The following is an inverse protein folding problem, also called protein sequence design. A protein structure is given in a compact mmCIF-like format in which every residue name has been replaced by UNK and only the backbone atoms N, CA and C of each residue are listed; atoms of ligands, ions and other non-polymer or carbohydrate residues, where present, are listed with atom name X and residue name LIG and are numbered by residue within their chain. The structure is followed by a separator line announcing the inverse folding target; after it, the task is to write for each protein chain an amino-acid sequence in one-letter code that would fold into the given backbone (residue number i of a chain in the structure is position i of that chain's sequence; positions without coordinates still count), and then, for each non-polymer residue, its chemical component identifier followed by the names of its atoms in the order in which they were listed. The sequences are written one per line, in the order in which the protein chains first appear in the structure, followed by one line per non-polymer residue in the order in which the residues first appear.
data_IF_862733160262
#
_entry.id   IF_862733160262
#
_cell.length_a   1.000
_cell.length_b   1.000
_cell.length_c   1.000
_cell.angle_alpha   90.00
_cell.angle_beta   90.00
_cell.angle_gamma   90.00
#
_symmetry.space_group_name_H-M   'P 1'
#
loop_
_entity.id
_entity.type
_entity.pdbx_description
1 polymer ?
#
# COMPACT_ATOMS: atom_id res chain seq x y z
N UNK A 1 -6.76 -9.58 1.40
CA UNK A 1 -5.81 -10.59 0.42
C UNK A 1 -5.97 -10.26 -0.90
N UNK A 2 -5.98 -10.67 -1.83
CA UNK A 2 -5.98 -10.83 -3.69
C UNK A 2 -6.21 -12.17 -3.92
N UNK A 3 -6.81 -12.23 -5.17
CA UNK A 3 -7.13 -12.55 -6.06
C UNK A 3 -6.81 -14.73 -5.93
N UNK A 4 -5.31 -14.45 -6.01
CA UNK A 4 -4.45 -15.80 -5.88
C UNK A 4 -5.28 -16.74 -4.88
N UNK A 5 -4.77 -15.62 -3.36
CA UNK A 5 -4.51 -16.03 -2.00
C UNK A 5 -6.28 -16.61 -1.91
N UNK A 6 -7.30 -15.88 -2.69
CA UNK A 6 -8.23 -15.97 -1.73
C UNK A 6 -9.27 -17.71 -2.58
N UNK A 7 -8.54 -17.93 -3.96
CA UNK A 7 -9.24 -19.01 -4.45
C UNK A 7 -8.04 -20.25 -4.05
N UNK A 8 -7.04 -20.07 -3.30
CA UNK A 8 -6.17 -21.09 -2.59
C UNK A 8 -7.07 -21.56 -1.50
N UNK A 9 -7.62 -20.73 -0.81
CA UNK A 9 -8.26 -20.44 0.69
C UNK A 9 -9.51 -21.18 0.19
N UNK A 10 -10.11 -20.93 -0.57
CA UNK A 10 -11.86 -21.69 -1.28
C UNK A 10 -11.55 -22.89 -1.50
N UNK A 11 -10.47 -23.57 -2.76
CA UNK A 11 -10.07 -24.76 -2.86
C UNK A 11 -9.62 -25.72 -1.35
N UNK A 12 -9.23 -25.11 -1.08
CA UNK A 12 -8.65 -26.21 0.42
C UNK A 12 -9.70 -26.30 1.69
N UNK A 13 -10.97 -25.76 1.39
CA UNK A 13 -11.78 -25.77 2.14
C UNK A 13 -13.11 -26.35 1.10
N UNK A 14 -12.77 -26.64 -0.29
CA UNK A 14 -13.91 -27.58 -1.01
C UNK A 14 -14.84 -26.21 -1.35
N UNK A 15 -14.66 -25.05 -1.03
CA UNK A 15 -16.06 -24.06 -1.60
C UNK A 15 -16.09 -23.68 -2.81
N UNK A 16 -17.21 -23.83 -3.71
CA UNK A 16 -16.81 -23.81 -5.28
C UNK A 16 -16.41 -21.86 -5.05
N UNK A 17 -15.87 -21.21 -6.03
CA UNK A 17 -15.61 -20.03 -6.29
C UNK A 17 -16.38 -19.02 -6.85
N UNK A 18 -17.90 -19.67 -7.28
CA UNK A 18 -18.75 -18.98 -7.81
C UNK A 18 -20.03 -18.51 -6.49
N UNK A 19 -20.39 -19.51 -5.92
CA UNK A 19 -20.91 -19.60 -4.88
C UNK A 19 -21.51 -17.91 -4.40
N UNK A 20 -22.69 -17.73 -3.84
CA UNK A 20 -22.70 -16.06 -3.46
C UNK A 20 -22.31 -16.08 -1.51
N UNK A 21 -22.25 -14.90 -1.48
CA UNK A 21 -22.03 -15.01 -0.39
C UNK A 21 -23.18 -15.34 0.83
N UNK A 22 -24.51 -14.97 0.54
CA UNK A 22 -25.63 -15.54 0.81
C UNK A 22 -25.99 -17.22 0.74
N UNK A 23 -25.01 -17.95 0.00
CA UNK A 23 -25.47 -18.98 -0.07
C UNK A 23 -24.22 -20.05 0.95
N UNK A 24 -23.73 -19.51 1.70
CA UNK A 24 -22.69 -20.00 2.35
C UNK A 24 -23.34 -20.66 3.44
N UNK A 25 -23.18 -21.84 4.29
CA UNK A 25 -23.79 -21.99 5.43
C UNK A 25 -22.70 -21.64 6.22
N UNK A 26 -23.61 -21.55 7.85
CA UNK A 26 -22.37 -21.04 8.74
C UNK A 26 -21.36 -22.16 9.13
N UNK A 27 -21.10 -23.05 8.83
CA UNK A 27 -20.10 -24.04 9.37
C UNK A 27 -18.71 -23.60 8.50
N UNK A 28 -19.22 -23.12 6.76
CA UNK A 28 -18.47 -23.04 5.87
C UNK A 28 -18.12 -21.31 6.11
N UNK A 29 -18.77 -20.71 7.00
CA UNK A 29 -17.79 -19.28 7.28
C UNK A 29 -17.37 -19.09 8.21
N UNK A 30 -17.38 -20.45 9.45
CA UNK A 30 -16.74 -20.55 10.83
C UNK A 30 -15.26 -20.98 10.34
N UNK A 31 -15.21 -21.90 9.25
CA UNK A 31 -13.99 -22.60 8.66
C UNK A 31 -13.26 -21.67 7.64
N UNK A 32 -14.00 -20.62 7.37
CA UNK A 32 -13.30 -19.21 6.44
C UNK A 32 -12.50 -18.35 7.00
N UNK A 33 -13.22 -18.00 8.73
CA UNK A 33 -12.65 -17.21 9.67
C UNK A 33 -11.67 -17.88 10.33
N UNK A 34 -11.80 -19.10 10.41
CA UNK A 34 -9.90 -19.78 10.32
C UNK A 34 -9.16 -19.83 10.12
N UNK A 35 -9.59 -20.22 8.62
CA UNK A 35 -8.32 -20.17 7.86
C UNK A 35 -7.96 -18.76 8.00
N UNK A 36 -8.67 -17.69 7.58
CA UNK A 36 -8.02 -15.93 7.25
C UNK A 36 -7.49 -15.67 8.28
N UNK A 37 -7.50 -16.48 9.69
CA UNK A 37 -6.77 -15.15 10.86
C UNK A 37 -5.40 -16.16 10.91
N UNK A 38 -5.01 -17.03 10.28
CA UNK A 38 -3.95 -17.75 9.45
C UNK A 38 -2.84 -16.78 9.43
N UNK A 39 -3.12 -15.87 8.55
CA UNK A 39 -2.94 -14.69 7.98
C UNK A 39 -2.81 -13.60 8.57
N UNK A 40 -1.64 -13.00 8.46
CA UNK A 40 -1.19 -11.62 8.39
C UNK A 40 -2.41 -10.44 7.75
N UNK A 41 -3.15 -10.06 7.96
CA UNK A 41 -4.69 -9.33 7.72
C UNK A 41 -4.18 -7.84 8.25
N UNK A 42 -4.86 -7.17 7.22
CA UNK A 42 -4.89 -5.16 7.43
C UNK A 42 -4.23 -5.04 9.13
N UNK A 43 -4.88 -5.05 10.29
CA UNK A 43 -4.08 -4.13 11.40
C UNK A 43 -2.32 -4.38 10.93
N UNK A 44 -2.55 -6.05 11.65
CA UNK A 44 -1.18 -6.56 11.61
C UNK A 44 -0.06 -5.97 10.71
N UNK A 45 -0.32 -6.24 9.17
CA UNK A 45 -0.17 -6.32 8.05
C UNK A 45 0.54 -4.52 7.98
N UNK A 46 -0.58 -4.06 8.32
CA UNK A 46 0.09 -2.63 8.15
C UNK A 46 0.85 -1.67 9.55
N UNK A 47 1.09 -2.03 10.79
CA UNK A 47 2.02 -2.17 11.47
C UNK A 47 3.05 -2.74 11.20
N UNK A 48 3.17 -4.32 10.71
CA UNK A 48 4.49 -4.94 10.47
C UNK A 48 4.88 -4.18 9.27
N UNK A 49 4.23 -3.24 7.89
CA UNK A 49 4.87 -2.50 6.78
C UNK A 49 5.43 -0.92 7.50
N UNK A 50 4.61 -0.51 8.49
CA UNK A 50 4.83 0.80 8.95
C UNK A 50 5.94 0.79 9.83
N UNK A 51 6.41 -0.25 10.39
CA UNK A 51 7.46 -0.43 11.44
C UNK A 51 8.55 -0.70 10.39
N UNK A 52 8.70 -1.84 9.24
CA UNK A 52 9.61 -1.78 8.22
C UNK A 52 10.14 -0.82 8.16
N UNK A 53 9.36 0.08 7.17
CA UNK A 53 9.33 1.71 6.47
C UNK A 53 10.31 2.58 7.02
N UNK A 54 9.70 2.67 8.92
CA UNK A 54 10.07 3.81 10.00
C UNK A 54 11.67 2.69 10.52
N UNK A 55 12.19 1.39 10.39
CA UNK A 55 13.46 1.02 10.68
C UNK A 55 14.20 0.97 8.99
N UNK A 56 13.95 1.29 8.15
CA UNK A 56 14.56 2.32 6.60
C UNK A 56 14.99 3.42 6.93
N UNK A 57 13.61 4.08 7.39
CA UNK A 57 14.08 6.03 8.09
C UNK A 57 15.28 6.00 8.83
N UNK A 58 14.71 5.23 10.21
CA UNK A 58 15.97 5.44 11.20
C UNK A 58 17.47 5.00 10.97
N UNK A 59 18.24 3.75 9.56
CA UNK A 59 18.92 3.69 9.31
C UNK A 59 19.66 4.53 7.96
N UNK A 60 18.41 5.54 7.97
CA UNK A 60 19.02 6.11 7.05
C UNK A 60 19.51 5.70 5.77
N UNK A 61 19.53 4.40 4.90
CA UNK A 61 19.67 3.87 3.63
C UNK A 61 19.27 4.45 2.95
N UNK A 62 19.12 4.60 1.32
CA UNK A 62 19.18 5.27 0.43
C UNK A 62 17.46 4.77 0.02
N UNK A 63 16.79 3.92 0.55
CA UNK A 63 15.02 3.89 0.53
C UNK A 63 14.68 4.25 1.69
N UNK A 64 14.99 4.48 2.76
CA UNK A 64 15.15 5.37 3.57
C UNK A 64 14.67 6.97 3.75
N UNK A 65 16.13 7.10 2.92
CA UNK A 65 15.91 8.85 2.74
C UNK A 65 14.74 9.02 1.56
N UNK A 66 14.58 8.10 0.62
CA UNK A 66 13.80 8.82 -0.29
C UNK A 66 12.00 8.50 -0.03
N UNK A 67 12.23 7.78 1.05
CA UNK A 67 10.82 7.23 2.05
C UNK A 67 10.48 8.62 2.97
N UNK A 68 11.57 9.48 3.13
CA UNK A 68 11.37 10.72 3.93
C UNK A 68 10.84 11.85 3.09
N UNK A 69 11.78 11.84 2.05
CA UNK A 69 11.42 13.11 1.10
C UNK A 69 10.55 12.57 0.03
N UNK A 70 9.73 11.62 0.42
CA UNK A 70 8.51 11.36 -0.04
C UNK A 70 8.34 10.96 -1.90
N UNK A 71 9.63 10.57 -2.47
CA UNK A 71 10.25 10.07 -4.01
C UNK A 71 10.08 8.49 -3.98
N UNK A 72 10.12 8.35 -5.28
CA UNK A 72 10.34 6.78 -5.19
C UNK A 72 11.25 6.29 -5.46
N UNK A 73 11.57 4.95 -4.34
CA UNK A 73 12.47 4.18 -3.74
C UNK A 73 12.89 2.97 -4.48
N UNK A 74 12.85 2.98 -5.76
CA UNK A 74 13.63 1.61 -6.49
C UNK A 74 14.06 2.02 -7.53
N UNK A 75 14.65 3.58 -7.46
CA UNK A 75 16.00 4.12 -8.46
C UNK A 75 14.99 4.47 -9.74
N UNK A 76 13.60 4.79 -9.91
CA UNK A 76 12.96 5.44 -10.87
C UNK A 76 13.18 6.77 -11.06
N UNK A 77 13.09 7.46 -12.00
CA UNK A 77 13.36 8.42 -12.42
C UNK A 77 12.37 10.03 -11.94
N UNK A 78 13.05 10.68 -11.10
CA UNK A 78 11.79 11.67 -10.11
C UNK A 78 11.82 12.82 -10.89
N UNK A 79 12.84 13.58 -11.89
CA UNK A 79 12.41 14.16 -12.86
C UNK A 79 10.85 14.32 -13.72
N UNK A 80 10.80 13.83 -14.05
CA UNK A 80 9.19 13.54 -14.78
C UNK A 80 8.74 12.45 -14.37
N UNK A 81 8.89 11.33 -13.87
CA UNK A 81 7.66 10.33 -13.38
C UNK A 81 7.75 10.35 -11.88
N UNK A 82 7.35 11.13 -10.85
CA UNK A 82 7.17 11.24 -9.83
C UNK A 82 5.38 11.22 -9.46
N UNK A 83 4.71 11.31 -10.05
CA UNK A 83 3.12 12.08 -9.91
C UNK A 83 2.34 10.73 -8.62
N UNK A 84 2.87 9.22 -8.79
CA UNK A 84 2.61 8.30 -7.58
C UNK A 84 2.55 8.79 -6.12
N UNK A 85 4.00 9.51 -6.15
CA UNK A 85 4.07 9.48 -4.54
C UNK A 85 4.18 11.26 -4.40
N UNK A 86 4.31 12.20 -5.01
CA UNK A 86 4.05 13.64 -4.76
C UNK A 86 3.35 13.95 -5.21
N UNK A 87 1.76 13.64 -5.74
CA UNK A 87 1.01 14.36 -6.19
C UNK A 87 1.08 15.15 -7.58
N UNK A 88 -0.32 15.38 -8.17
CA UNK A 88 -0.21 16.41 -9.40
C UNK A 88 0.86 17.45 -9.27
N UNK A 89 0.71 18.31 -8.19
CA UNK A 89 1.36 19.44 -7.68
C UNK A 89 2.73 19.56 -7.03
N UNK A 90 3.09 19.89 -8.36
CA UNK A 90 4.69 20.22 -8.27
C UNK A 90 4.76 22.18 -7.78
N UNK A 91 4.87 22.10 -6.33
CA UNK A 91 5.45 23.13 -5.52
C UNK A 91 6.87 23.94 -6.08
N UNK A 92 6.56 24.34 -7.40
CA UNK A 92 7.59 24.50 -8.13
C UNK A 92 8.26 25.64 -6.90
N UNK A 93 9.37 26.40 -6.82
CA UNK A 93 9.75 27.85 -6.11
C UNK A 93 9.31 28.69 -7.22
N UNK A 94 8.46 29.66 -6.64
CA UNK A 94 8.77 30.59 -8.01
C UNK A 94 9.88 31.47 -8.34
N UNK A 95 10.68 31.67 -9.56
CA UNK A 95 11.21 32.48 -9.42
C UNK A 95 11.13 33.66 -8.50
N UNK A 96 12.57 33.96 -7.65
CA UNK A 96 12.42 35.03 -6.71
C UNK A 96 11.72 36.72 -7.16
N UNK A 97 11.56 36.75 -8.54
CA UNK A 97 10.97 38.35 -9.22
C UNK A 97 9.98 38.65 -8.37
N UNK A 98 9.98 39.67 -7.91
CA UNK A 98 9.03 40.54 -7.17
C UNK A 98 8.27 40.98 -8.32
N UNK A 99 6.88 40.78 -8.14
CA UNK A 99 5.95 41.07 -8.75
C UNK A 99 6.01 42.86 -8.71
N UNK A 100 6.32 43.51 -9.76
CA UNK A 100 6.35 45.01 -9.68
C UNK A 100 4.99 45.39 -10.42
N UNK A 101 4.39 45.94 -9.17
CA UNK A 101 2.58 46.50 -9.14
C UNK A 101 2.79 47.68 -9.61
N UNK A 102 2.23 47.96 -10.75
CA UNK A 102 2.67 49.09 -11.84
C UNK A 102 1.86 50.25 -11.00
N UNK A 103 2.37 51.85 -10.71
CA UNK A 103 1.61 53.00 -9.96
C UNK A 103 0.96 53.15 -11.76
#
# INVERSE_FOLDING_TARGET
MGRPRARAVLSSLGIKHESRASDLSAKEESALREAVEKFPLEGELRRRISSNIRRLKDIKVYRGTRHAKRLPARGQRTKTNSRTVRGNVRKTMTSGRRKLEKT
#
